data_IF_486474882608
#
_entry.id   IF_486474882608
#
_cell.length_a   1.000
_cell.length_b   1.000
_cell.length_c   1.000
_cell.angle_alpha   90.00
_cell.angle_beta   90.00
_cell.angle_gamma   90.00
#
_symmetry.space_group_name_H-M   'P 1'
#
loop_
_entity.id
_entity.type
_entity.pdbx_description
1 polymer ?
#
# COMPACT_ATOMS: atom_id res chain seq x y z
N UNK A 1 -0.37 -38.68 -27.65
CA UNK A 1 -0.31 -37.25 -27.94
C UNK A 1 -0.20 -36.72 -26.54
N UNK A 2 0.40 -35.67 -26.55
CA UNK A 2 0.67 -34.73 -25.97
C UNK A 2 -0.04 -33.46 -25.59
N UNK A 3 -1.32 -33.48 -24.73
CA UNK A 3 -2.31 -32.34 -25.27
C UNK A 3 -1.65 -31.72 -23.72
N UNK A 4 -1.00 -30.54 -24.31
CA UNK A 4 -0.32 -29.70 -23.49
C UNK A 4 -1.75 -28.88 -23.13
N UNK A 5 -1.43 -28.83 -21.95
CA UNK A 5 -2.49 -27.81 -20.89
C UNK A 5 -1.44 -26.25 -21.45
N UNK A 6 -2.39 -25.52 -22.30
CA UNK A 6 -2.73 -24.31 -22.22
C UNK A 6 -3.22 -23.50 -20.96
N UNK A 7 -1.98 -23.10 -20.76
CA UNK A 7 -2.34 -22.04 -19.85
C UNK A 7 -2.52 -20.68 -20.09
N UNK A 8 -3.89 -20.42 -20.29
CA UNK A 8 -4.21 -19.00 -21.00
C UNK A 8 -4.22 -18.04 -20.27
N UNK A 9 -3.25 -17.61 -20.03
CA UNK A 9 -2.84 -16.44 -19.56
C UNK A 9 -2.60 -14.81 -20.01
N UNK A 10 -3.32 -14.79 -21.06
CA UNK A 10 -3.25 -13.53 -22.09
C UNK A 10 -2.97 -12.24 -21.64
N UNK A 11 -3.06 -12.31 -20.21
CA UNK A 11 -2.33 -10.97 -19.88
C UNK A 11 -1.42 -10.85 -18.88
N UNK A 12 -0.73 -11.84 -18.62
CA UNK A 12 0.01 -12.42 -17.56
C UNK A 12 0.99 -11.12 -17.43
N UNK A 13 0.94 -10.40 -16.05
CA UNK A 13 1.21 -9.56 -15.39
C UNK A 13 1.78 -9.41 -13.79
N UNK A 14 2.92 -9.28 -13.54
CA UNK A 14 3.25 -9.35 -12.42
C UNK A 14 3.81 -7.32 -11.41
N UNK A 15 3.93 -7.40 -10.22
CA UNK A 15 4.18 -6.16 -9.51
C UNK A 15 4.74 -6.36 -8.27
N UNK A 16 5.99 -6.20 -8.13
CA UNK A 16 6.58 -6.09 -6.88
C UNK A 16 6.76 -4.89 -5.85
N UNK A 17 6.43 -4.83 -4.54
CA UNK A 17 6.68 -3.70 -3.54
C UNK A 17 7.47 -4.55 -2.47
N UNK A 18 8.56 -3.69 -1.51
CA UNK A 18 9.07 -3.96 -0.60
C UNK A 18 9.26 -2.78 0.25
N UNK A 19 9.33 -2.69 1.79
CA UNK A 19 9.71 -1.81 2.55
C UNK A 19 9.73 -2.41 3.90
N UNK A 20 11.14 -1.91 5.02
CA UNK A 20 11.32 -2.75 5.74
C UNK A 20 11.98 -4.26 5.67
N UNK A 21 11.34 -5.29 6.43
CA UNK A 21 11.73 -6.22 6.47
C UNK A 21 11.05 -7.56 5.58
N UNK A 22 10.35 -6.96 4.25
CA UNK A 22 9.42 -7.61 3.47
C UNK A 22 9.21 -7.52 2.14
N UNK A 23 9.29 -8.18 1.60
CA UNK A 23 9.14 -8.18 -0.11
C UNK A 23 7.84 -9.29 -0.71
N UNK A 24 7.50 -8.26 -1.51
CA UNK A 24 5.87 -8.90 -1.66
C UNK A 24 6.13 -8.90 -3.31
N UNK A 25 5.22 -9.92 -3.90
CA UNK A 25 5.52 -10.36 -5.42
C UNK A 25 3.48 -10.20 -5.65
N UNK A 26 2.69 -9.58 -6.34
CA UNK A 26 0.99 -9.55 -6.70
C UNK A 26 1.48 -10.22 -8.25
N UNK A 27 1.09 -11.34 -8.86
CA UNK A 27 0.64 -11.41 -10.23
C UNK A 27 -0.48 -11.92 -10.60
N UNK A 28 -1.06 -11.76 -11.79
CA UNK A 28 -2.68 -11.14 -12.09
C UNK A 28 -2.96 -11.81 -13.91
N UNK A 29 -3.25 -13.25 -14.20
CA UNK A 29 -3.63 -13.58 -15.47
C UNK A 29 -3.85 -13.00 -16.15
N UNK A 30 -4.92 -11.87 -16.15
CA UNK A 30 -5.77 -11.17 -16.86
C UNK A 30 -6.02 -9.83 -16.80
N UNK A 31 -5.82 -9.12 -15.43
CA UNK A 31 -5.94 -7.96 -14.79
C UNK A 31 -4.91 -7.27 -15.11
N UNK A 32 -4.24 -5.69 -14.97
CA UNK A 32 -3.09 -5.44 -14.83
C UNK A 32 -3.22 -5.07 -13.16
N UNK A 33 -2.08 -5.51 -12.02
CA UNK A 33 -1.77 -5.65 -11.08
C UNK A 33 -0.71 -4.68 -10.52
N UNK A 34 -1.38 -3.90 -9.54
CA UNK A 34 0.08 -3.22 -8.62
C UNK A 34 -0.27 -3.53 -7.16
N UNK A 35 0.92 -3.78 -6.40
CA UNK A 35 1.13 -4.27 -4.83
C UNK A 35 1.89 -3.14 -4.46
N UNK A 36 1.52 -2.87 -3.38
CA UNK A 36 2.44 -2.12 -2.12
C UNK A 36 2.41 -2.61 -0.68
N UNK A 37 3.61 -2.58 -0.17
CA UNK A 37 3.71 -2.59 1.18
C UNK A 37 4.77 -1.42 1.72
N UNK A 38 3.89 -1.07 3.05
CA UNK A 38 4.71 -0.24 3.64
C UNK A 38 4.95 -0.83 5.29
N UNK A 39 5.42 -0.24 6.24
CA UNK A 39 6.29 -0.84 7.20
C UNK A 39 5.52 0.69 8.09
N UNK A 40 4.66 0.71 9.55
CA UNK A 40 4.26 1.44 9.69
C UNK A 40 6.02 2.19 10.68
N UNK A 41 6.08 2.92 10.12
CA UNK A 41 7.58 3.71 11.34
C UNK A 41 6.92 5.30 12.04
N UNK A 42 7.39 4.97 13.53
CA UNK A 42 6.95 6.19 14.29
C UNK A 42 7.91 7.33 14.47
N UNK A 43 7.01 8.19 13.43
CA UNK A 43 8.12 9.52 13.68
C UNK A 43 8.90 10.01 15.21
N UNK A 44 10.09 10.13 14.86
CA UNK A 44 11.14 10.67 16.20
C UNK A 44 10.91 11.76 16.98
N UNK A 45 10.66 12.67 15.82
CA UNK A 45 11.10 14.20 16.26
C UNK A 45 10.32 15.41 16.15
N UNK A 46 8.71 14.83 15.81
CA UNK A 46 7.59 15.35 15.88
C UNK A 46 6.58 14.34 16.13
N UNK A 47 5.40 14.57 16.46
CA UNK A 47 4.18 14.49 16.82
C UNK A 47 3.23 13.68 15.16
N UNK A 48 2.45 12.76 15.60
CA UNK A 48 2.53 11.82 14.65
C UNK A 48 1.46 13.23 13.50
N UNK A 49 0.93 13.87 14.17
CA UNK A 49 -0.47 14.70 13.40
C UNK A 49 0.51 15.46 12.58
N UNK A 50 1.72 16.76 12.95
CA UNK A 50 2.75 17.17 12.67
C UNK A 50 3.22 16.36 11.50
N UNK A 51 3.48 15.20 11.77
CA UNK A 51 4.80 14.30 10.36
C UNK A 51 3.52 14.30 9.43
N UNK A 52 2.08 13.69 9.79
CA UNK A 52 1.74 13.19 8.68
C UNK A 52 0.74 14.66 7.48
N UNK A 53 0.63 15.79 8.37
CA UNK A 53 0.11 17.25 7.57
C UNK A 53 1.04 17.73 6.35
N UNK A 54 2.34 17.44 6.80
CA UNK A 54 2.96 17.15 5.13
C UNK A 54 2.72 17.00 4.37
N UNK A 55 1.82 15.72 3.89
CA UNK A 55 1.15 14.64 3.18
C UNK A 55 -0.14 15.02 2.73
N UNK A 56 -0.75 16.28 3.37
CA UNK A 56 -2.19 16.36 3.17
C UNK A 56 -2.63 16.45 1.91
N UNK A 57 -1.59 17.29 1.47
CA UNK A 57 -2.06 17.39 -0.83
C UNK A 57 -2.05 15.98 -1.21
N UNK A 58 -1.62 14.98 -0.62
CA UNK A 58 -1.66 13.50 -1.37
C UNK A 58 -2.73 12.76 -1.66
N UNK A 59 -3.91 13.31 -0.66
CA UNK A 59 -4.40 12.61 0.14
C UNK A 59 -6.49 13.45 -0.26
N UNK A 60 -7.43 13.04 -1.10
CA UNK A 60 -8.45 13.69 -0.88
C UNK A 60 -9.12 13.92 0.66
N UNK A 61 -9.94 15.18 0.48
CA UNK A 61 -10.61 15.44 1.99
C UNK A 61 -11.20 14.39 2.71
N UNK A 62 -11.74 13.77 2.06
CA UNK A 62 -12.68 12.69 3.02
C UNK A 62 -11.35 11.64 3.75
N UNK A 63 -10.46 11.24 2.28
CA UNK A 63 -9.56 9.99 3.10
C UNK A 63 -8.88 10.84 4.15
N UNK A 64 -8.47 12.23 4.25
CA UNK A 64 -7.38 12.71 5.39
C UNK A 64 -7.99 13.27 6.39
N UNK A 65 -9.89 13.31 5.91
CA UNK A 65 -10.65 13.66 7.38
C UNK A 65 -10.72 12.50 7.92
N UNK A 66 -10.35 11.35 7.67
CA UNK A 66 -10.61 9.74 8.24
C UNK A 66 -8.97 9.36 8.90
N UNK A 67 -7.92 9.46 8.26
CA UNK A 67 -7.12 9.14 8.69
C UNK A 67 -6.79 10.36 10.03
N UNK A 68 -6.55 11.88 9.98
CA UNK A 68 -7.12 12.60 11.24
C UNK A 68 -7.54 12.58 12.47
N UNK A 69 -8.75 11.69 12.26
CA UNK A 69 -9.90 11.43 13.04
C UNK A 69 -9.81 9.99 13.37
N UNK A 70 -8.86 9.20 12.88
CA UNK A 70 -8.93 7.71 13.47
C UNK A 70 -8.76 7.44 14.76
N UNK A 71 -8.46 8.02 15.58
CA UNK A 71 -8.27 7.91 17.25
C UNK A 71 -7.09 8.35 17.88
N UNK A 72 -6.30 7.21 18.28
CA UNK A 72 -4.73 8.22 18.65
C UNK A 72 -3.80 8.22 18.16
N UNK A 73 -2.55 8.49 18.95
CA UNK A 73 -1.76 9.09 17.78
C UNK A 73 -0.75 8.21 16.74
N UNK A 74 -0.87 6.61 17.41
CA UNK A 74 -0.49 5.53 16.71
C UNK A 74 -1.94 4.87 15.48
N UNK A 75 -3.66 4.95 16.08
CA UNK A 75 -4.25 4.87 14.56
C UNK A 75 -3.91 5.60 13.62
N UNK A 76 -3.75 6.87 13.69
CA UNK A 76 -3.24 8.09 12.68
C UNK A 76 -2.52 7.66 11.77
N UNK A 77 -1.12 6.83 12.30
CA UNK A 77 0.02 6.54 11.83
C UNK A 77 -0.38 4.93 11.03
N UNK A 78 -1.57 4.11 11.58
CA UNK A 78 -1.54 3.09 10.63
C UNK A 78 -2.84 3.87 9.99
N UNK A 79 -3.66 4.42 9.73
CA UNK A 79 -4.84 4.40 8.43
C UNK A 79 -3.83 5.62 7.81
N UNK A 80 -2.51 6.19 8.20
CA UNK A 80 -2.03 7.09 7.36
C UNK A 80 -0.65 6.26 6.25
N UNK A 81 -0.59 4.87 6.54
CA UNK A 81 0.34 4.03 5.88
C UNK A 81 -0.91 2.92 5.32
#
# INVERSE_FOLDING_TARGET
ENSGVKFDFPNFNFNTSHHGDYAVIASEPQCLVGVDVVSLEVPKKENAVEFIKHFSSYFATSEWNNIISSGTSIDILVEFH
#
